data_IF_330196668877
#
_entry.id   IF_330196668877
#
_cell.length_a   1.000
_cell.length_b   1.000
_cell.length_c   1.000
_cell.angle_alpha   90.00
_cell.angle_beta   90.00
_cell.angle_gamma   90.00
#
_symmetry.space_group_name_H-M   'P 1'
#
loop_
_entity.id
_entity.type
_entity.pdbx_description
1 polymer ?
#
# COMPACT_ATOMS: atom_id res chain seq x y z
N UNK A 1 48.60 28.49 -18.88
CA UNK A 1 47.31 28.31 -19.10
C UNK A 1 46.58 27.48 -18.43
N UNK A 2 45.09 27.40 -18.27
CA UNK A 2 44.57 27.06 -17.11
C UNK A 2 44.11 25.86 -17.01
N UNK A 3 44.82 25.07 -15.47
CA UNK A 3 44.26 23.68 -14.78
C UNK A 3 42.78 23.86 -14.35
N UNK A 4 41.76 24.88 -14.85
CA UNK A 4 40.43 24.95 -14.42
C UNK A 4 39.49 24.53 -14.86
N UNK A 5 39.54 24.14 -16.27
CA UNK A 5 38.42 22.78 -17.27
C UNK A 5 39.00 21.85 -16.68
N UNK A 6 39.64 20.65 -15.98
CA UNK A 6 39.57 19.14 -15.24
C UNK A 6 38.47 19.42 -13.85
N UNK A 7 38.86 20.33 -12.97
CA UNK A 7 37.58 20.32 -11.92
C UNK A 7 36.07 20.57 -12.52
N UNK A 8 36.16 21.64 -13.13
CA UNK A 8 35.11 21.83 -13.52
C UNK A 8 33.75 20.40 -14.14
N UNK A 9 34.64 19.67 -14.99
CA UNK A 9 34.49 18.55 -15.96
C UNK A 9 34.03 17.15 -15.11
N UNK A 10 35.01 16.90 -13.93
CA UNK A 10 34.51 16.11 -12.62
C UNK A 10 33.38 16.15 -12.04
N UNK A 11 33.03 18.07 -11.60
CA UNK A 11 31.73 17.90 -11.26
C UNK A 11 30.37 18.11 -12.06
N UNK A 12 30.63 18.32 -13.37
CA UNK A 12 29.86 18.60 -14.12
C UNK A 12 29.54 16.54 -14.60
N UNK A 13 30.08 15.63 -14.56
CA UNK A 13 30.01 14.50 -14.76
C UNK A 13 29.17 14.07 -13.44
N UNK A 14 29.60 14.47 -11.97
CA UNK A 14 28.63 13.65 -11.35
C UNK A 14 27.59 14.18 -11.36
N UNK A 15 27.51 15.13 -11.64
CA UNK A 15 25.88 16.12 -11.40
C UNK A 15 25.37 15.37 -12.40
N UNK A 16 25.65 15.01 -13.42
CA UNK A 16 25.02 14.41 -14.54
C UNK A 16 24.34 12.60 -14.70
N UNK A 17 26.11 12.10 -13.41
CA UNK A 17 25.23 10.61 -12.90
C UNK A 17 23.88 11.26 -11.79
N UNK A 18 24.09 11.83 -10.94
CA UNK A 18 23.42 12.39 -9.98
C UNK A 18 22.02 12.97 -10.13
N UNK A 19 21.95 13.22 -11.61
CA UNK A 19 20.70 13.22 -11.96
C UNK A 19 19.60 12.59 -12.92
N UNK A 20 20.58 11.23 -12.82
CA UNK A 20 19.65 10.36 -13.28
C UNK A 20 19.87 9.32 -12.25
N UNK A 21 21.00 8.98 -11.72
CA UNK A 21 20.10 8.27 -10.36
C UNK A 21 19.88 8.38 -9.49
N UNK A 22 19.39 9.68 -9.15
CA UNK A 22 18.68 9.94 -7.40
C UNK A 22 17.02 9.78 -8.17
N UNK A 23 16.67 10.44 -9.60
CA UNK A 23 15.41 9.68 -9.71
C UNK A 23 15.13 8.49 -9.69
N UNK A 24 16.05 7.57 -10.42
CA UNK A 24 15.89 6.37 -10.54
C UNK A 24 16.02 5.51 -9.63
N UNK A 25 16.60 5.61 -8.64
CA UNK A 25 16.81 5.08 -6.58
C UNK A 25 15.33 5.66 -5.96
N UNK A 26 14.85 6.81 -5.91
CA UNK A 26 13.48 7.24 -5.51
C UNK A 26 12.26 6.62 -6.03
N UNK A 27 12.58 6.59 -7.89
CA UNK A 27 11.51 5.51 -7.82
C UNK A 27 11.71 3.78 -7.15
N UNK A 28 12.31 2.99 -7.34
CA UNK A 28 12.71 2.01 -6.69
C UNK A 28 12.01 1.96 -5.20
N UNK A 29 12.38 2.86 -4.37
CA UNK A 29 11.84 3.38 -3.31
C UNK A 29 10.17 3.49 -3.15
N UNK A 30 10.01 4.42 -4.05
CA UNK A 30 8.66 4.70 -4.25
C UNK A 30 7.61 3.54 -4.74
N UNK A 31 8.09 2.51 -5.60
CA UNK A 31 7.44 1.26 -5.92
C UNK A 31 7.66 0.04 -4.92
N UNK A 32 8.83 0.05 -3.79
CA UNK A 32 8.94 -0.82 -3.13
C UNK A 32 7.88 -0.15 -1.57
N UNK A 33 8.05 0.44 -1.59
CA UNK A 33 6.90 1.31 -0.83
C UNK A 33 5.45 1.12 -1.30
N UNK A 34 5.06 1.42 -2.09
CA UNK A 34 3.99 1.13 -2.96
C UNK A 34 3.11 -0.37 -2.39
N UNK A 35 4.22 -1.24 -2.77
CA UNK A 35 3.97 -2.41 -2.92
C UNK A 35 4.12 -3.37 -1.64
N UNK A 36 4.98 -2.91 -0.68
CA UNK A 36 5.29 -2.81 0.83
C UNK A 36 3.45 -2.71 1.14
N UNK A 37 2.62 -1.48 1.13
CA UNK A 37 1.88 -0.79 1.71
C UNK A 37 0.60 -1.80 1.12
N UNK A 38 0.66 -2.30 -0.56
CA UNK A 38 -0.64 -2.64 -0.96
C UNK A 38 -0.63 -4.17 -0.53
N UNK A 39 0.47 -4.88 0.02
CA UNK A 39 0.31 -6.38 0.53
C UNK A 39 -0.22 -6.32 2.11
N UNK A 40 0.75 -5.26 2.68
CA UNK A 40 0.06 -5.09 4.12
C UNK A 40 -1.10 -5.27 4.21
N UNK A 41 -1.87 -4.08 2.98
CA UNK A 41 -3.36 -3.67 3.29
C UNK A 41 -3.76 -5.16 2.57
N UNK A 42 -3.55 -5.94 1.80
CA UNK A 42 -4.21 -7.22 1.22
C UNK A 42 -4.33 -8.16 2.49
N UNK A 43 -3.08 -8.68 2.83
CA UNK A 43 -3.31 -9.28 4.33
C UNK A 43 -3.58 -8.83 5.64
N UNK A 44 -4.02 -7.52 5.76
CA UNK A 44 -5.16 -7.60 6.43
C UNK A 44 -6.55 -7.57 6.14
N UNK A 45 -6.86 -7.07 4.88
CA UNK A 45 -8.18 -7.11 4.21
C UNK A 45 -8.59 -8.71 4.07
N UNK A 46 -7.56 -9.80 3.85
CA UNK A 46 -8.04 -11.01 3.63
C UNK A 46 -8.70 -12.02 5.22
N UNK A 47 -7.66 -11.10 6.26
CA UNK A 47 -7.89 -11.55 7.50
C UNK A 47 -9.03 -10.86 7.96
N UNK A 48 -9.58 -9.72 7.83
CA UNK A 48 -10.66 -9.32 8.32
C UNK A 48 -11.57 -10.16 7.49
N UNK A 49 -12.12 -10.04 6.35
CA UNK A 49 -13.08 -10.97 5.73
C UNK A 49 -12.59 -11.84 6.75
N UNK A 50 -11.80 -13.20 6.73
CA UNK A 50 -12.37 -14.15 7.37
C UNK A 50 -12.88 -14.46 8.51
N UNK A 51 -12.35 -12.74 9.79
CA UNK A 51 -12.60 -12.79 10.94
C UNK A 51 -14.36 -12.15 10.55
N UNK A 52 -14.86 -11.83 10.00
CA UNK A 52 -16.25 -11.56 9.21
C UNK A 52 -17.12 -12.60 9.03
N UNK A 53 -16.43 -13.88 8.07
CA UNK A 53 -16.97 -14.51 7.84
C UNK A 53 -17.63 -15.87 9.06
N UNK A 54 -17.34 -15.96 10.09
CA UNK A 54 -17.46 -16.91 10.99
C UNK A 54 -18.78 -16.40 11.88
N UNK A 55 -19.30 -17.87 12.03
CA UNK A 55 -20.88 -17.81 12.30
C UNK A 55 -21.40 -16.27 13.15
N UNK A 56 -20.36 -15.73 14.59
CA UNK A 56 -20.90 -14.47 15.28
C UNK A 56 -21.00 -13.29 14.93
N UNK A 57 -19.92 -13.24 13.78
CA UNK A 57 -19.53 -11.95 13.19
C UNK A 57 -19.87 -11.65 12.22
N UNK A 58 -19.78 -10.23 11.77
CA UNK A 58 -20.43 -9.72 10.40
C UNK A 58 -19.50 -8.57 9.69
N UNK A 59 -19.48 -7.94 9.03
CA UNK A 59 -18.94 -7.22 8.30
C UNK A 59 -18.64 -6.06 9.07
N UNK A 60 -19.28 -5.41 10.01
CA UNK A 60 -18.67 -4.37 10.52
C UNK A 60 -17.39 -4.71 11.84
N UNK A 61 -17.60 -6.04 12.05
CA UNK A 61 -16.22 -6.45 12.56
C UNK A 61 -15.16 -6.85 12.24
N UNK A 62 -15.62 -6.95 10.79
CA UNK A 62 -14.26 -7.21 10.06
C UNK A 62 -13.54 -6.07 9.53
N UNK A 63 -14.05 -4.37 9.24
CA UNK A 63 -13.53 -3.60 9.83
C UNK A 63 -13.09 -3.05 10.72
N UNK A 64 -13.29 -3.47 12.00
CA UNK A 64 -12.73 -3.30 13.13
C UNK A 64 -11.30 -3.73 12.85
N UNK A 65 -11.43 -5.24 12.84
CA UNK A 65 -10.04 -6.11 13.09
C UNK A 65 -8.93 -5.66 11.43
N UNK A 66 -9.43 -5.53 10.22
CA UNK A 66 -8.78 -4.74 9.79
C UNK A 66 -8.21 -3.29 9.95
N UNK A 67 -8.73 -2.41 10.49
CA UNK A 67 -8.16 -1.05 11.06
C UNK A 67 -7.14 -1.53 11.77
N UNK A 68 -7.75 -2.38 13.15
CA UNK A 68 -6.78 -2.76 14.42
C UNK A 68 -5.32 -2.92 13.51
N UNK A 69 -5.51 -4.07 12.86
CA UNK A 69 -4.15 -4.57 11.84
C UNK A 69 -3.57 -3.32 11.10
N UNK A 70 -4.06 -2.89 10.57
CA UNK A 70 -3.59 -1.60 9.78
C UNK A 70 -2.81 -0.80 10.32
N UNK A 71 -3.63 -0.49 11.85
CA UNK A 71 -2.79 0.42 12.69
C UNK A 71 -1.21 -0.08 13.24
N UNK A 72 -1.65 -1.31 13.32
CA UNK A 72 -0.38 -2.24 14.24
C UNK A 72 0.85 -2.20 13.41
N UNK A 73 0.64 -1.81 11.64
CA UNK A 73 1.83 -2.15 10.88
C UNK A 73 2.38 -0.96 9.70
N UNK A 74 0.85 0.00 9.73
CA UNK A 74 1.33 1.18 8.97
C UNK A 74 0.72 2.39 9.74
N UNK A 75 0.74 3.73 9.45
CA UNK A 75 0.52 4.76 9.60
C UNK A 75 -1.26 4.68 10.12
N UNK A 76 -1.86 5.26 10.96
CA UNK A 76 -3.40 5.32 11.20
C UNK A 76 -4.35 5.57 9.96
N UNK A 77 -3.38 6.69 9.11
CA UNK A 77 -4.34 7.15 7.91
C UNK A 77 -4.51 6.22 7.19
N UNK A 78 -3.73 5.20 7.14
CA UNK A 78 -3.90 3.73 6.64
C UNK A 78 -5.22 3.15 6.18
N UNK A 79 -5.97 3.43 7.81
CA UNK A 79 -6.86 2.39 8.45
C UNK A 79 -7.89 3.53 8.37
N UNK A 80 -8.23 4.59 7.78
CA UNK A 80 -9.35 5.63 7.68
C UNK A 80 -10.72 4.77 6.53
N UNK A 81 -10.46 4.69 5.50
CA UNK A 81 -10.85 4.09 4.98
C UNK A 81 -11.31 2.84 4.39
N UNK A 82 -11.87 1.72 5.01
CA UNK A 82 -11.85 0.72 5.21
C UNK A 82 -13.71 0.06 5.22
N UNK A 83 -13.90 -0.81 4.49
CA UNK A 83 -15.30 -0.64 4.14
C UNK A 83 -14.80 -2.38 3.66
N UNK A 84 -16.48 -3.11 4.70
CA UNK A 84 -16.58 -4.27 4.41
C UNK A 84 -18.29 -4.76 3.87
N UNK A 85 -18.56 -5.84 3.12
CA UNK A 85 -19.96 -6.13 2.93
C UNK A 85 -19.66 -7.49 2.43
N UNK A 86 -21.32 -8.52 2.32
CA UNK A 86 -21.40 -9.26 2.03
C UNK A 86 -21.57 -9.76 0.85
N UNK A 87 -20.97 -10.80 0.46
CA UNK A 87 -20.77 -11.14 -1.01
C UNK A 87 -20.97 -12.13 -1.64
N UNK A 88 -21.05 -12.56 -2.51
CA UNK A 88 -20.95 -14.88 -2.96
C UNK A 88 -20.36 -14.58 -3.40
N UNK A 89 -18.78 -15.50 -3.16
CA UNK A 89 -17.66 -15.76 -3.33
C UNK A 89 -17.95 -17.25 -4.14
N UNK A 90 -17.71 -17.50 -5.08
CA UNK A 90 -17.75 -18.42 -6.26
C UNK A 90 -18.80 -19.13 -5.46
N UNK A 91 -20.05 -18.63 -5.40
CA UNK A 91 -21.21 -18.95 -5.25
C UNK A 91 -21.94 -19.15 -3.81
N UNK A 92 -21.00 -19.42 -2.91
CA UNK A 92 -20.88 -19.31 -1.34
C UNK A 92 -21.48 -17.79 -0.84
N UNK A 93 -21.61 -17.47 0.24
CA UNK A 93 -21.88 -16.32 1.14
C UNK A 93 -20.51 -16.48 1.81
N UNK A 94 -20.47 -15.56 1.57
CA UNK A 94 -18.79 -14.45 1.79
C UNK A 94 -18.92 -12.88 2.29
N UNK A 95 -17.16 -12.69 2.78
CA UNK A 95 -17.48 -11.24 3.12
C UNK A 95 -16.50 -10.47 2.54
N UNK A 96 -16.22 -9.56 1.73
CA UNK A 96 -15.53 -8.33 1.07
C UNK A 96 -14.95 -7.61 1.88
N UNK A 97 -13.58 -7.61 2.42
CA UNK A 97 -13.54 -6.24 2.94
C UNK A 97 -12.46 -5.39 1.94
N UNK A 98 -12.50 -4.19 1.63
CA UNK A 98 -11.52 -2.97 0.57
C UNK A 98 -11.56 -2.12 1.70
N UNK A 99 -10.04 -1.58 1.30
CA UNK A 99 -9.11 -0.92 1.58
C UNK A 99 -9.20 0.23 0.86
N UNK A 100 -9.55 1.55 0.70
CA UNK A 100 -8.58 2.43 -0.39
C UNK A 100 -8.23 3.58 0.44
N UNK A 101 -6.97 3.59 -0.47
CA UNK A 101 -5.56 4.33 0.29
C UNK A 101 -5.21 5.56 -0.44
N UNK A 102 -4.61 6.41 -0.22
CA UNK A 102 -3.45 7.10 -1.22
C UNK A 102 -2.00 6.56 -0.22
N UNK A 103 -1.22 6.76 -1.38
CA UNK A 103 0.40 6.49 -1.01
C UNK A 103 1.31 7.52 -1.62
N UNK A 104 1.89 8.30 -0.73
CA UNK A 104 2.41 9.54 -0.87
C UNK A 104 3.83 9.82 -1.30
N UNK A 105 4.39 10.19 -2.30
CA UNK A 105 5.64 10.56 -3.26
C UNK A 105 6.58 10.41 -2.27
N UNK A 106 7.99 10.15 -2.01
CA UNK A 106 8.84 10.33 -1.42
C UNK A 106 9.57 11.86 -1.86
N UNK A 107 9.29 13.05 -1.62
CA UNK A 107 9.98 14.13 -1.29
C UNK A 107 10.05 14.86 -2.63
N UNK A 108 10.13 14.30 -3.65
CA UNK A 108 10.28 14.93 -5.19
C UNK A 108 8.71 15.73 -5.56
N UNK A 109 8.17 15.89 -4.99
CA UNK A 109 6.31 16.68 -5.63
C UNK A 109 6.26 15.48 -6.76
N UNK A 110 6.44 14.17 -6.34
CA UNK A 110 5.71 13.14 -7.53
C UNK A 110 4.33 12.98 -7.09
N UNK A 111 3.57 11.96 -8.38
CA UNK A 111 2.12 11.89 -7.95
C UNK A 111 1.58 10.96 -6.62
N UNK A 112 1.29 10.95 -6.01
CA UNK A 112 0.61 10.17 -5.08
C UNK A 112 -0.14 8.93 -5.76
N UNK A 113 0.27 7.82 -4.89
CA UNK A 113 -0.79 6.39 -6.19
C UNK A 113 -1.78 5.85 -5.11
N UNK A 114 -2.93 6.32 -5.35
CA UNK A 114 -3.99 5.64 -5.66
C UNK A 114 -4.11 4.35 -5.12
N UNK A 115 -4.59 3.53 -4.46
CA UNK A 115 -4.90 2.06 -4.24
C UNK A 115 -6.10 1.48 -3.29
N UNK A 116 -6.84 0.47 -4.25
CA UNK A 116 -8.10 -0.08 -3.63
C UNK A 116 -7.34 -1.24 -4.04
N UNK A 117 -7.55 -2.22 -2.52
CA UNK A 117 -6.94 -2.92 -2.50
C UNK A 117 -8.15 -4.55 -1.62
N UNK A 118 -8.86 -5.34 -2.12
CA UNK A 118 -9.78 -5.95 -1.32
C UNK A 118 -9.49 -7.45 -1.00
N UNK A 119 -9.94 -7.98 -0.05
CA UNK A 119 -9.83 -9.39 0.39
C UNK A 119 -11.18 -10.04 0.53
N UNK A 120 -10.77 -11.30 0.00
CA UNK A 120 -12.60 -12.10 0.49
C UNK A 120 -12.12 -13.53 1.45
N UNK A 121 -13.38 -13.73 1.92
CA UNK A 121 -13.02 -14.99 2.72
C UNK A 121 -14.63 -15.37 2.96
N UNK A 122 -14.95 -16.71 1.66
CA UNK A 122 -16.64 -17.55 2.43
C UNK A 122 -17.04 -17.95 3.65
N UNK A 123 -18.21 -17.61 3.95
CA UNK A 123 -18.89 -18.12 5.40
C UNK A 123 -18.51 -19.84 5.36
N UNK A 124 -18.16 -19.78 6.92
CA UNK A 124 -18.12 -21.34 6.82
C UNK A 124 -19.53 -21.94 7.14
N UNK A 125 -19.71 -22.77 6.09
CA UNK A 125 -20.81 -23.20 6.53
C UNK A 125 -20.48 -24.71 7.20
N UNK A 126 -21.21 -25.07 9.00
CA UNK A 126 -20.67 -26.00 9.34
C UNK A 126 -21.85 -27.20 8.56
#
# INVERSE_FOLDING_TARGET
>A
MPARSARGSAVVDFVLVLAVLVPVFLGILQLALVLLVRNTLAAAASEGARYAATLDRGPEDGVAKTRAQIAGALAARYAEDVDAHPVLVDGSPGVEVTVHVVVPALGLGGPAVELDVSGHAIEEQQ
#
